data_IF_531189846548
#
_entry.id   IF_531189846548
#
_cell.length_a   1.000
_cell.length_b   1.000
_cell.length_c   1.000
_cell.angle_alpha   90.00
_cell.angle_beta   90.00
_cell.angle_gamma   90.00
#
_symmetry.space_group_name_H-M   'P 1'
#
loop_
_entity.id
_entity.type
_entity.pdbx_description
1 polymer ?
#
# COMPACT_ATOMS: atom_id res chain seq x y z
N UNK A 1 -33.62 -9.92 -32.56
CA UNK A 1 -32.49 -8.55 -32.02
C UNK A 1 -31.87 -8.75 -30.84
N UNK A 2 -30.93 -9.78 -30.41
CA UNK A 2 -30.39 -10.28 -29.06
C UNK A 2 -29.67 -9.31 -28.67
N UNK A 3 -29.77 -8.18 -27.23
CA UNK A 3 -28.71 -7.72 -26.42
C UNK A 3 -28.03 -8.45 -25.89
N UNK A 4 -26.79 -8.83 -26.60
CA UNK A 4 -25.85 -9.21 -25.86
C UNK A 4 -25.67 -7.80 -24.35
N UNK A 5 -26.34 -8.37 -23.11
CA UNK A 5 -25.68 -7.95 -21.75
C UNK A 5 -24.33 -8.14 -21.59
N UNK A 6 -23.71 -7.19 -21.70
CA UNK A 6 -22.18 -7.86 -21.75
C UNK A 6 -22.07 -8.10 -19.49
N UNK A 7 -21.75 -9.84 -19.51
CA UNK A 7 -21.86 -9.58 -18.31
C UNK A 7 -21.01 -8.49 -17.05
N UNK A 8 -21.20 -8.87 -16.45
CA UNK A 8 -20.85 -7.22 -15.21
C UNK A 8 -19.70 -7.92 -14.78
N UNK A 9 -18.35 -7.44 -15.34
CA UNK A 9 -17.17 -7.13 -15.08
C UNK A 9 -16.89 -7.99 -13.96
N UNK A 10 -16.30 -9.23 -13.72
CA UNK A 10 -15.89 -10.16 -12.93
C UNK A 10 -15.10 -9.34 -11.70
N UNK A 11 -14.79 -8.53 -10.49
CA UNK A 11 -13.96 -7.78 -9.76
C UNK A 11 -12.98 -9.17 -9.43
N UNK A 12 -11.89 -9.11 -10.08
CA UNK A 12 -10.96 -10.41 -9.91
C UNK A 12 -9.90 -10.05 -8.99
N UNK A 13 -10.07 -10.80 -8.28
CA UNK A 13 -8.84 -10.90 -7.21
C UNK A 13 -7.29 -10.74 -7.49
N UNK A 14 -7.31 -11.54 -8.72
CA UNK A 14 -6.01 -11.33 -9.21
C UNK A 14 -5.20 -10.09 -9.69
N UNK A 15 -6.46 -8.83 -9.56
CA UNK A 15 -6.14 -7.36 -10.03
C UNK A 15 -6.12 -6.71 -8.93
N UNK A 16 -6.90 -6.82 -7.91
CA UNK A 16 -6.74 -6.40 -5.87
C UNK A 16 -5.37 -6.68 -5.57
N UNK A 17 -4.94 -8.04 -6.02
CA UNK A 17 -3.85 -8.20 -5.37
C UNK A 17 -2.35 -7.71 -6.19
N UNK A 18 -2.34 -7.84 -7.42
CA UNK A 18 -1.73 -6.63 -7.95
C UNK A 18 -1.66 -5.59 -7.65
N UNK A 19 -2.36 -4.53 -7.28
CA UNK A 19 -2.48 -3.34 -6.56
C UNK A 19 -1.99 -3.49 -5.50
N UNK A 20 -2.22 -4.03 -4.60
CA UNK A 20 -1.63 -4.63 -3.90
C UNK A 20 0.13 -4.71 -3.34
N UNK A 21 0.64 -5.19 -4.11
CA UNK A 21 1.93 -5.91 -4.62
C UNK A 21 2.51 -4.29 -5.75
N UNK A 22 1.76 -3.76 -6.44
CA UNK A 22 2.21 -2.83 -6.71
C UNK A 22 2.44 -1.42 -5.46
N UNK A 23 1.47 -1.14 -4.89
CA UNK A 23 1.62 -0.20 -4.03
C UNK A 23 2.51 -0.11 -2.65
N UNK A 24 2.74 -2.02 -2.79
CA UNK A 24 3.88 -2.39 -1.89
C UNK A 24 5.35 -1.74 -2.37
N UNK A 25 4.86 -2.45 -3.84
CA UNK A 25 6.88 -2.27 -4.30
C UNK A 25 7.34 -0.85 -4.14
N UNK A 26 6.00 0.09 -4.72
CA UNK A 26 5.89 2.18 -4.77
C UNK A 26 6.61 2.11 -3.41
N UNK A 27 6.15 1.38 -1.93
CA UNK A 27 6.27 2.02 -1.14
C UNK A 27 7.57 1.56 -0.74
N UNK A 28 7.96 0.25 -0.46
CA UNK A 28 9.48 -0.15 -0.71
C UNK A 28 10.37 0.61 -1.27
N UNK A 29 10.44 0.83 -3.04
CA UNK A 29 10.87 1.74 -3.14
C UNK A 29 11.35 3.23 -3.27
N UNK A 30 10.32 3.73 -2.55
CA UNK A 30 10.10 4.92 -1.91
C UNK A 30 10.86 4.87 -0.70
N UNK A 31 10.94 3.57 0.47
CA UNK A 31 12.20 3.48 1.34
C UNK A 31 13.72 3.87 0.67
N UNK A 32 13.71 2.99 -0.45
CA UNK A 32 15.06 3.18 -0.41
C UNK A 32 16.00 3.84 -1.16
N UNK A 33 15.01 5.04 -2.02
CA UNK A 33 15.86 6.06 -2.47
C UNK A 33 17.01 6.28 -1.59
N UNK A 34 16.61 6.93 -0.42
CA UNK A 34 18.53 7.62 -0.46
C UNK A 34 19.39 6.49 0.22
N UNK A 35 19.46 5.11 0.49
CA UNK A 35 20.27 4.11 0.52
C UNK A 35 20.78 3.94 -1.00
N UNK A 36 20.07 3.74 -2.14
CA UNK A 36 20.31 4.08 -3.11
C UNK A 36 21.36 5.31 -3.71
N UNK A 37 21.05 6.29 -3.20
CA UNK A 37 21.82 7.96 -3.39
C UNK A 37 23.07 7.03 -2.96
N UNK A 38 22.67 6.61 -1.36
CA UNK A 38 24.49 6.41 -0.05
C UNK A 38 25.28 5.68 -1.41
N UNK A 39 25.04 5.12 -2.02
CA UNK A 39 25.55 3.90 -3.37
C UNK A 39 26.32 4.92 -4.17
N UNK A 40 26.06 5.97 -4.07
CA UNK A 40 26.56 7.35 -5.77
C UNK A 40 27.27 8.10 -5.47
N UNK A 41 27.01 8.71 -3.73
CA UNK A 41 28.09 9.88 -3.29
C UNK A 41 28.97 9.55 -2.23
N UNK A 42 30.23 10.35 -2.40
CA UNK A 42 31.19 10.53 -1.44
C UNK A 42 30.96 11.36 -0.22
N UNK A 43 29.78 12.11 -0.63
CA UNK A 43 29.51 13.72 0.05
C UNK A 43 28.36 13.11 1.25
N UNK A 44 28.95 12.64 2.74
CA UNK A 44 27.98 12.73 3.91
C UNK A 44 27.15 13.87 4.00
N UNK A 45 27.47 15.18 3.60
CA UNK A 45 26.54 16.37 4.02
C UNK A 45 25.14 16.01 2.96
N UNK A 46 25.54 16.06 1.61
CA UNK A 46 24.38 16.14 0.14
C UNK A 46 23.35 14.57 1.04
N UNK A 47 23.83 13.51 1.32
CA UNK A 47 23.22 12.27 2.07
C UNK A 47 22.24 12.41 3.44
N UNK A 48 23.08 13.34 4.24
CA UNK A 48 22.29 13.40 5.24
C UNK A 48 21.12 14.95 5.06
N UNK A 49 21.18 15.88 4.72
CA UNK A 49 20.54 16.84 3.50
C UNK A 49 19.16 15.82 2.97
N UNK A 50 19.38 15.00 2.01
CA UNK A 50 18.74 14.56 1.38
C UNK A 50 17.34 13.42 2.79
N UNK A 51 18.37 12.29 3.61
CA UNK A 51 17.59 11.90 4.30
C UNK A 51 16.44 12.84 5.11
N UNK A 52 17.09 13.84 5.30
CA UNK A 52 16.12 14.88 6.26
C UNK A 52 15.25 15.55 5.62
N UNK A 53 14.99 15.72 3.98
CA UNK A 53 14.11 15.61 3.36
C UNK A 53 13.11 14.91 2.88
N UNK A 54 13.37 13.88 2.61
CA UNK A 54 12.95 12.68 1.89
C UNK A 54 12.39 11.56 3.43
N UNK A 55 12.66 11.63 4.59
CA UNK A 55 12.34 11.19 5.94
C UNK A 55 11.73 12.01 7.00
N UNK A 56 10.92 13.16 6.27
CA UNK A 56 10.23 13.75 6.95
C UNK A 56 8.62 13.24 7.18
N UNK A 57 8.00 13.11 8.50
CA UNK A 57 7.07 12.81 9.01
C UNK A 57 5.65 13.24 8.22
N UNK A 58 5.44 14.02 8.12
CA UNK A 58 4.33 14.85 6.91
C UNK A 58 4.70 13.95 5.21
N UNK A 59 5.94 13.93 5.08
CA UNK A 59 5.70 12.92 3.44
C UNK A 59 5.58 11.96 3.77
N UNK A 60 5.70 10.90 4.78
CA UNK A 60 5.51 9.31 4.72
C UNK A 60 4.14 9.45 5.15
N UNK A 61 3.46 10.40 5.98
CA UNK A 61 2.03 10.47 5.97
C UNK A 61 1.26 10.38 4.89
N UNK A 62 1.59 11.30 3.98
CA UNK A 62 0.95 11.69 2.86
C UNK A 62 1.05 10.89 1.72
N UNK A 63 2.35 10.17 1.62
CA UNK A 63 2.52 9.17 1.00
C UNK A 63 1.74 7.61 1.52
N UNK A 64 1.49 7.31 2.53
CA UNK A 64 0.68 6.16 3.15
C UNK A 64 -0.29 6.20 2.78
N UNK A 65 -0.67 8.05 3.06
CA UNK A 65 -2.55 8.43 2.88
C UNK A 65 -2.84 7.85 1.56
N UNK A 66 -2.13 8.18 0.77
CA UNK A 66 -2.07 7.72 -0.75
C UNK A 66 -2.48 6.41 -1.12
N UNK A 67 -1.37 5.76 -0.55
CA UNK A 67 -0.95 4.05 -0.51
C UNK A 67 -2.41 3.76 -0.25
N UNK A 68 -2.70 3.73 1.17
CA UNK A 68 -4.77 3.50 1.64
C UNK A 68 -5.32 3.78 0.85
N UNK A 69 -5.54 4.84 0.35
CA UNK A 69 -6.35 5.75 -0.78
C UNK A 69 -6.73 4.25 -1.93
N UNK A 70 -5.38 4.20 -2.22
CA UNK A 70 -5.50 3.54 -3.57
C UNK A 70 -5.50 1.90 -3.41
N UNK A 71 -5.44 1.08 -2.22
CA UNK A 71 -5.64 -0.17 -1.99
C UNK A 71 -6.87 0.11 -1.47
N UNK A 72 -7.51 0.74 -0.73
CA UNK A 72 -8.97 1.32 -0.10
C UNK A 72 -9.72 0.83 -1.89
N UNK A 73 -9.68 1.92 -2.66
CA UNK A 73 -10.74 2.00 -3.88
C UNK A 73 -10.21 0.95 -4.64
N UNK A 74 -9.22 0.63 -5.34
CA UNK A 74 -8.74 -0.44 -6.30
C UNK A 74 -8.56 -2.07 -6.39
N UNK A 75 -8.56 -2.12 -4.53
CA UNK A 75 -8.25 -3.88 -4.23
C UNK A 75 -9.18 -3.89 -2.64
N UNK A 76 -9.52 -2.92 -2.30
CA UNK A 76 -10.55 -3.20 -0.82
C UNK A 76 -11.81 -3.28 -0.89
N UNK A 77 -12.55 -2.45 -1.63
CA UNK A 77 -14.09 -2.21 -1.71
C UNK A 77 -13.89 -3.01 -2.77
N UNK A 78 -13.46 -3.14 -4.47
CA UNK A 78 -14.02 -3.96 -5.04
C UNK A 78 -14.56 -5.32 -4.45
N UNK A 79 -13.02 -6.02 -3.68
CA UNK A 79 -13.45 -7.27 -2.85
C UNK A 79 -14.66 -7.50 -1.73
N UNK A 80 -15.03 -6.61 -0.72
CA UNK A 80 -15.82 -6.31 0.33
C UNK A 80 -17.30 -6.20 -0.33
N UNK A 81 -17.18 -5.65 -1.77
CA UNK A 81 -18.59 -4.90 -2.19
C UNK A 81 -18.63 -6.59 -2.71
N UNK A 82 -20.09 -6.93 -2.42
CA UNK A 82 -20.93 -8.23 -3.25
C UNK A 82 -20.95 -7.76 -4.56
N UNK A 83 -20.75 -8.51 -5.52
CA UNK A 83 -21.69 -8.33 -6.81
C UNK A 83 -22.48 -8.45 -7.22
N UNK A 84 -23.21 -9.48 -6.94
CA UNK A 84 -25.11 -9.37 -6.62
C UNK A 84 -25.44 -9.66 -5.44
N UNK A 85 -26.63 -9.76 -4.67
CA UNK A 85 -27.36 -9.24 -3.55
C UNK A 85 -27.13 -10.76 -2.87
N UNK A 86 -26.77 -12.05 -3.64
CA UNK A 86 -26.62 -13.63 -2.97
C UNK A 86 -25.50 -13.76 -3.08
N UNK A 87 -23.88 -13.22 -3.29
CA UNK A 87 -22.94 -13.57 -3.47
C UNK A 87 -22.55 -13.78 -1.99
N UNK A 88 -22.93 -13.13 -0.74
CA UNK A 88 -22.07 -13.07 0.64
C UNK A 88 -22.51 -14.45 1.06
N UNK A 89 -23.16 -15.57 0.60
CA UNK A 89 -23.68 -16.88 0.80
C UNK A 89 -22.11 -17.91 0.18
N UNK A 90 -21.93 -17.19 -0.81
CA UNK A 90 -20.92 -18.15 -1.77
C UNK A 90 -19.70 -17.98 -1.25
N UNK A 91 -19.63 -18.83 0.06
CA UNK A 91 -18.09 -19.06 1.11
C UNK A 91 -17.20 -19.89 0.54
N UNK A 92 -17.50 -20.59 -1.09
CA UNK A 92 -15.93 -21.07 -1.35
C UNK A 92 -15.16 -20.41 -2.41
N UNK A 93 -14.96 -19.50 -1.78
CA UNK A 93 -13.85 -18.36 -2.44
C UNK A 93 -12.97 -17.87 -1.74
N UNK A 94 -12.08 -19.00 -1.82
CA UNK A 94 -10.77 -19.00 -0.71
C UNK A 94 -9.79 -17.48 -0.93
N UNK A 95 -9.39 -17.84 -2.51
CA UNK A 95 -8.31 -16.99 -2.65
C UNK A 95 -8.96 -14.74 -2.90
N UNK A 96 -9.99 -15.10 -3.34
CA UNK A 96 -10.43 -13.32 -2.99
C UNK A 96 -10.87 -13.03 -1.17
N UNK A 97 -11.02 -14.24 -0.52
CA UNK A 97 -10.99 -13.55 0.94
C UNK A 97 -9.75 -13.31 1.89
N UNK A 98 -8.59 -14.25 1.20
CA UNK A 98 -7.41 -13.97 1.51
C UNK A 98 -6.80 -12.44 0.72
N UNK A 99 -6.66 -12.31 0.24
CA UNK A 99 -6.75 -11.02 -0.81
C UNK A 99 -7.01 -9.73 -0.41
N UNK A 100 -8.45 -9.56 0.34
CA UNK A 100 -9.20 -9.20 1.18
C UNK A 100 -8.49 -8.85 2.72
N UNK A 101 -7.97 -9.75 3.23
CA UNK A 101 -7.58 -9.85 4.56
C UNK A 101 -6.34 -9.03 4.36
N UNK A 102 -5.68 -9.47 3.07
CA UNK A 102 -4.02 -8.72 3.02
C UNK A 102 -4.46 -7.61 2.91
N UNK A 103 -5.94 -6.74 2.24
CA UNK A 103 -5.44 -5.66 2.39
C UNK A 103 -5.92 -4.91 3.45
N UNK A 104 -6.94 -5.77 4.43
CA UNK A 104 -7.10 -5.11 5.33
C UNK A 104 -6.19 -5.10 6.23
N UNK A 105 -4.84 -5.89 6.55
CA UNK A 105 -4.01 -6.06 7.10
C UNK A 105 -3.10 -4.82 6.90
N UNK A 106 -2.64 -4.22 5.22
CA UNK A 106 -2.49 -3.24 5.00
C UNK A 106 -2.57 -2.38 5.14
N UNK A 107 -4.13 -1.98 5.19
CA UNK A 107 -4.85 -0.80 6.03
C UNK A 107 -4.40 -0.16 7.95
N UNK A 108 -4.38 -1.62 8.19
CA UNK A 108 -4.37 -1.82 9.80
C UNK A 108 -2.62 -1.22 10.18
N UNK A 109 -1.90 -1.83 9.58
CA UNK A 109 -0.04 -1.88 9.72
C UNK A 109 -0.07 -0.52 9.14
N UNK A 110 -0.50 0.11 8.27
CA UNK A 110 -0.52 1.55 8.26
C UNK A 110 -1.20 2.72 8.84
N UNK A 111 -2.28 2.09 9.61
CA UNK A 111 -2.51 3.07 10.80
C UNK A 111 -2.03 2.84 12.34
N UNK A 112 -1.13 1.58 12.40
CA UNK A 112 -0.21 2.05 13.35
C UNK A 112 0.80 2.21 13.13
N UNK A 113 1.63 2.28 11.53
CA UNK A 113 2.99 3.19 11.49
C UNK A 113 2.42 4.75 11.37
N UNK A 114 1.07 5.21 11.17
CA UNK A 114 0.80 6.37 11.47
C UNK A 114 1.04 6.87 12.91
N UNK A 115 0.04 6.02 13.46
CA UNK A 115 0.23 6.32 15.30
C UNK A 115 1.55 6.47 15.98
N UNK A 116 2.40 5.77 15.14
CA UNK A 116 3.89 5.14 15.45
C UNK A 116 4.48 6.65 15.88
N UNK A 117 4.34 7.27 13.86
CA UNK A 117 4.63 8.33 13.77
C UNK A 117 4.39 9.72 14.71
N UNK A 118 3.18 9.33 15.10
CA UNK A 118 2.37 11.10 15.58
C UNK A 118 2.85 10.75 17.13
N UNK A 119 3.12 9.50 17.78
CA UNK A 119 3.29 9.16 19.11
C UNK A 119 4.96 9.98 19.21
N UNK A 120 5.84 10.12 18.27
CA UNK A 120 7.23 10.28 17.88
C UNK A 120 8.12 8.81 17.89
N UNK A 121 6.99 7.76 18.09
CA UNK A 121 8.04 6.34 18.58
C UNK A 121 8.73 5.60 17.20
N UNK A 122 8.30 6.21 16.03
CA UNK A 122 9.00 5.89 14.92
C UNK A 122 10.02 6.97 14.54
N UNK A 123 11.17 7.18 15.05
CA UNK A 123 12.97 7.74 14.49
C UNK A 123 12.73 6.81 13.02
N UNK A 124 12.62 7.33 11.95
CA UNK A 124 13.02 7.44 10.74
C UNK A 124 14.30 7.83 11.17
N UNK A 125 15.22 6.98 11.06
CA UNK A 125 16.85 6.73 11.07
C UNK A 125 16.90 5.50 10.05
N UNK A 126 18.10 5.71 9.21
CA UNK A 126 18.73 4.55 8.00
C UNK A 126 19.35 3.68 8.97
N UNK A 127 18.41 2.89 8.00
CA UNK A 127 18.56 1.48 8.36
C UNK A 127 19.99 0.63 8.75
N UNK A 128 21.05 1.35 9.46
CA UNK A 128 22.46 1.00 9.56
C UNK A 128 23.34 1.46 10.58
N UNK A 129 23.81 0.77 11.48
CA UNK A 129 25.16 1.59 12.26
C UNK A 129 26.01 2.34 11.36
N UNK A 130 26.22 3.18 12.14
CA UNK A 130 27.69 3.98 11.72
C UNK A 130 28.83 3.29 11.87
#
# INVERSE_FOLDING_TARGET
>A
MTKHLSAPASHSAGRSLAVLLAVGALLWTWWQIPNWYRLGTLEARHLAALVQLWQQPWLLALVLTAANAAVLYRATLPLALPSSPGSLLDTGRFLPGLVFWLCVGFHLLSLVGVGLLAMGWLTLQPLWPR
#
